data_IF_680579939336
#
_entry.id   IF_680579939336
#
_cell.length_a   1.000
_cell.length_b   1.000
_cell.length_c   1.000
_cell.angle_alpha   90.00
_cell.angle_beta   90.00
_cell.angle_gamma   90.00
#
_symmetry.space_group_name_H-M   'P 1'
#
loop_
_entity.id
_entity.type
_entity.pdbx_description
1 polymer ?
#
# COMPACT_ATOMS: atom_id res chain seq x y z
N UNK A 1 -38.04 -53.22 -19.32
CA UNK A 1 -38.76 -52.77 -19.23
C UNK A 1 -37.38 -51.81 -18.02
N UNK A 2 -36.72 -50.96 -18.97
CA UNK A 2 -35.39 -50.31 -18.57
C UNK A 2 -35.74 -49.10 -17.36
N UNK A 3 -35.08 -49.27 -15.98
CA UNK A 3 -35.50 -48.01 -15.34
C UNK A 3 -34.44 -46.90 -15.85
N UNK A 4 -34.82 -46.17 -16.32
CA UNK A 4 -33.74 -44.58 -16.58
C UNK A 4 -33.91 -44.04 -14.92
N UNK A 5 -32.83 -43.47 -14.22
CA UNK A 5 -32.47 -42.91 -12.88
C UNK A 5 -32.63 -41.55 -13.63
N UNK A 6 -33.12 -40.47 -12.82
CA UNK A 6 -33.56 -39.02 -13.16
C UNK A 6 -32.21 -38.61 -13.21
N UNK A 7 -31.43 -38.11 -14.27
CA UNK A 7 -30.11 -36.89 -13.95
C UNK A 7 -30.36 -35.59 -13.46
N UNK A 8 -29.29 -34.96 -12.51
CA UNK A 8 -29.62 -34.38 -11.58
C UNK A 8 -28.98 -32.75 -12.92
N UNK A 9 -29.75 -32.81 -13.97
CA UNK A 9 -29.54 -31.61 -14.61
C UNK A 9 -29.17 -30.36 -13.90
N UNK A 10 -28.41 -29.96 -14.07
CA UNK A 10 -27.82 -28.23 -13.76
C UNK A 10 -29.06 -27.18 -14.43
N UNK A 11 -29.67 -26.52 -13.56
CA UNK A 11 -30.57 -25.58 -14.23
C UNK A 11 -29.43 -24.60 -15.28
N UNK A 12 -29.66 -24.51 -16.34
CA UNK A 12 -28.83 -23.49 -17.18
C UNK A 12 -28.22 -22.11 -16.57
N UNK A 13 -27.23 -21.51 -16.48
CA UNK A 13 -27.04 -20.53 -15.97
C UNK A 13 -27.94 -19.69 -16.55
N UNK A 14 -28.31 -18.39 -16.13
CA UNK A 14 -29.02 -17.27 -15.93
C UNK A 14 -27.49 -16.18 -16.56
N UNK A 15 -28.19 -16.42 -18.23
CA UNK A 15 -26.88 -14.81 -18.56
C UNK A 15 -27.61 -13.61 -18.35
N UNK A 16 -26.86 -13.00 -17.07
CA UNK A 16 -27.15 -11.96 -16.49
C UNK A 16 -25.72 -10.74 -17.38
N UNK A 17 -26.34 -9.81 -17.96
CA UNK A 17 -25.63 -9.31 -18.95
C UNK A 17 -24.50 -8.36 -17.68
N UNK A 18 -23.49 -9.02 -16.72
CA UNK A 18 -22.69 -8.48 -16.15
C UNK A 18 -21.63 -9.01 -16.83
N UNK A 19 -20.52 -7.95 -16.89
CA UNK A 19 -19.02 -8.29 -17.14
C UNK A 19 -18.44 -9.50 -16.71
N UNK A 20 -17.98 -10.39 -17.55
CA UNK A 20 -17.28 -11.79 -17.01
C UNK A 20 -16.13 -11.93 -15.88
N UNK A 21 -15.69 -12.70 -15.19
CA UNK A 21 -14.33 -12.67 -14.30
C UNK A 21 -13.19 -12.49 -15.27
N UNK A 22 -13.23 -12.86 -16.52
CA UNK A 22 -11.99 -12.94 -17.20
C UNK A 22 -12.07 -11.14 -17.57
N UNK A 23 -13.24 -10.51 -17.91
CA UNK A 23 -13.01 -9.32 -18.50
C UNK A 23 -12.57 -8.52 -17.03
N UNK A 24 -13.35 -8.64 -16.10
CA UNK A 24 -13.33 -8.28 -14.71
C UNK A 24 -11.41 -8.32 -14.21
N UNK A 25 -11.05 -8.90 -14.83
CA UNK A 25 -9.52 -9.64 -14.69
C UNK A 25 -8.66 -8.77 -15.40
N UNK A 26 -9.45 -8.86 -16.92
CA UNK A 26 -8.44 -7.78 -17.67
C UNK A 26 -7.82 -6.20 -17.37
N UNK A 27 -9.01 -5.83 -16.69
CA UNK A 27 -8.46 -4.25 -16.46
C UNK A 27 -8.11 -4.34 -15.11
N UNK A 28 -6.46 -3.66 -15.39
CA UNK A 28 -6.24 -3.57 -14.29
C UNK A 28 -6.59 -2.62 -12.84
N UNK A 29 -7.43 -1.80 -13.19
CA UNK A 29 -8.35 -1.09 -11.77
C UNK A 29 -8.88 -1.55 -11.38
N UNK A 30 -9.67 -2.60 -12.32
CA UNK A 30 -10.85 -3.41 -11.62
C UNK A 30 -10.54 -3.71 -10.28
N UNK A 31 -12.50 -4.31 -9.08
CA UNK A 31 -11.65 -4.83 -7.89
C UNK A 31 -11.42 -6.54 -7.69
N UNK A 32 -11.63 -6.97 -8.67
CA UNK A 32 -11.11 -8.42 -8.84
C UNK A 32 -9.71 -8.52 -8.87
N UNK A 33 -8.93 -7.47 -10.24
CA UNK A 33 -7.60 -7.58 -10.41
C UNK A 33 -7.14 -6.48 -8.89
N UNK A 34 -7.46 -6.23 -8.29
CA UNK A 34 -7.04 -4.94 -7.19
C UNK A 34 -7.38 -6.35 -5.71
N UNK A 35 -8.02 -6.96 -5.66
CA UNK A 35 -8.08 -7.66 -4.61
C UNK A 35 -7.15 -9.01 -5.11
N UNK A 36 -7.10 -9.59 -6.17
CA UNK A 36 -5.80 -10.80 -6.57
C UNK A 36 -4.16 -10.13 -5.98
N UNK A 37 -4.06 -8.94 -6.95
CA UNK A 37 -2.58 -8.36 -6.14
C UNK A 37 -3.06 -8.37 -4.77
N UNK A 38 -3.71 -7.79 -3.87
CA UNK A 38 -3.71 -7.38 -2.90
C UNK A 38 -3.41 -8.85 -1.79
N UNK A 39 -4.52 -10.27 -2.42
CA UNK A 39 -3.62 -11.58 -2.07
C UNK A 39 -2.16 -12.25 -2.09
N UNK A 40 -2.00 -11.91 -3.65
CA UNK A 40 -0.55 -12.13 -3.87
C UNK A 40 0.72 -11.29 -2.98
N UNK A 41 0.67 -9.97 -2.90
CA UNK A 41 1.41 -9.24 -1.73
C UNK A 41 0.96 -10.31 0.01
N UNK A 42 0.22 -10.33 0.31
CA UNK A 42 -0.05 -10.90 1.55
C UNK A 42 0.72 -12.31 1.44
N UNK A 43 0.48 -13.04 0.72
CA UNK A 43 1.07 -14.83 0.22
C UNK A 43 2.92 -14.08 -0.03
N UNK A 44 3.44 -13.27 -0.15
CA UNK A 44 4.89 -12.67 -0.30
C UNK A 44 4.90 -12.61 1.34
N UNK A 45 5.62 -12.95 2.06
CA UNK A 45 6.20 -12.74 3.28
C UNK A 45 7.33 -12.11 2.52
N UNK A 46 7.47 -10.45 2.95
CA UNK A 46 9.00 -9.99 2.43
C UNK A 46 10.34 -10.34 3.57
N UNK A 47 11.18 -10.86 3.21
CA UNK A 47 12.22 -10.70 3.61
C UNK A 47 12.78 -9.90 4.78
N UNK A 48 13.47 -9.58 5.73
CA UNK A 48 14.15 -8.61 6.35
C UNK A 48 14.79 -7.56 5.83
N UNK A 49 15.73 -8.18 4.87
CA UNK A 49 16.56 -7.21 3.93
C UNK A 49 15.17 -6.35 3.19
N UNK A 50 14.23 -6.89 2.45
CA UNK A 50 13.23 -5.93 1.43
C UNK A 50 12.27 -5.24 2.77
N UNK A 51 12.08 -5.75 3.73
CA UNK A 51 11.62 -4.66 4.53
C UNK A 51 12.32 -3.65 5.62
N UNK A 52 13.53 -3.83 5.24
CA UNK A 52 14.55 -2.90 5.35
C UNK A 52 14.49 -1.92 4.48
N UNK A 53 14.47 -2.21 3.30
CA UNK A 53 14.88 -1.26 2.20
C UNK A 53 13.68 -0.46 2.02
N UNK A 54 12.32 -1.36 2.30
CA UNK A 54 11.37 -0.27 2.49
C UNK A 54 10.91 1.15 3.04
N UNK A 55 11.64 0.32 4.35
CA UNK A 55 11.85 1.38 5.49
C UNK A 55 12.34 2.74 4.98
N UNK A 56 13.72 2.56 4.41
CA UNK A 56 14.66 3.51 4.26
C UNK A 56 13.86 4.34 3.01
N UNK A 57 13.46 3.82 2.32
CA UNK A 57 12.52 4.83 0.81
C UNK A 57 11.40 5.05 1.57
N UNK A 58 10.71 4.83 2.40
CA UNK A 58 9.86 4.98 3.01
C UNK A 58 10.49 6.64 4.11
N UNK A 59 11.50 6.04 4.81
CA UNK A 59 11.94 7.42 5.35
C UNK A 59 12.52 8.45 5.01
N UNK A 60 13.37 8.44 3.94
CA UNK A 60 13.47 9.29 2.93
C UNK A 60 12.30 10.16 2.30
N UNK A 61 11.32 9.52 2.06
CA UNK A 61 10.41 10.54 2.30
C UNK A 61 9.08 11.38 2.95
N UNK A 62 9.85 10.96 3.90
CA UNK A 62 8.82 11.43 5.29
C UNK A 62 10.21 12.55 5.73
N UNK A 63 11.26 12.92 5.31
CA UNK A 63 11.80 13.71 5.53
C UNK A 63 10.85 14.93 4.76
N UNK A 64 9.39 15.42 4.69
CA UNK A 64 8.45 15.96 4.67
C UNK A 64 8.33 16.79 6.37
N UNK A 65 9.16 18.02 6.28
CA UNK A 65 9.34 18.72 7.20
C UNK A 65 7.88 19.65 7.88
N UNK A 66 7.78 18.09 8.78
CA UNK A 66 6.48 18.69 9.71
C UNK A 66 5.63 19.87 9.85
N UNK A 67 5.67 20.82 9.61
CA UNK A 67 4.95 22.28 9.79
C UNK A 67 4.35 22.42 11.03
N UNK A 68 4.77 21.60 12.11
CA UNK A 68 4.07 21.91 13.62
C UNK A 68 5.03 23.17 14.17
N UNK A 69 4.14 23.95 15.18
CA UNK A 69 4.51 25.11 16.10
C UNK A 69 5.91 24.55 16.80
N UNK A 70 5.39 22.91 17.42
CA UNK A 70 6.85 22.37 18.02
C UNK A 70 8.19 22.73 17.20
N UNK A 71 8.09 22.07 15.99
CA UNK A 71 9.03 22.05 15.26
C UNK A 71 9.88 23.21 14.56
N UNK A 72 8.91 24.56 14.65
CA UNK A 72 9.22 25.72 14.20
C UNK A 72 9.92 26.08 15.89
N UNK A 73 9.79 26.18 16.81
CA UNK A 73 10.49 26.28 17.91
C UNK A 73 11.70 25.83 18.16
N UNK A 74 11.82 24.48 17.37
CA UNK A 74 13.02 23.54 17.91
C UNK A 74 14.22 24.29 16.64
N UNK A 75 13.59 24.83 15.68
CA UNK A 75 13.99 25.51 14.33
C UNK A 75 14.99 26.77 15.02
N UNK A 76 13.89 27.64 15.52
CA UNK A 76 14.15 28.86 16.37
C UNK A 76 15.80 28.57 17.55
N UNK A 77 15.39 27.58 18.31
CA UNK A 77 16.48 27.29 19.49
C UNK A 77 17.89 26.93 18.91
N UNK A 78 17.99 26.05 17.81
CA UNK A 78 18.80 25.74 17.24
C UNK A 78 19.42 26.47 16.86
N UNK A 79 19.33 27.60 15.84
CA UNK A 79 19.64 28.88 15.43
C UNK A 79 20.01 29.58 16.12
N UNK A 80 19.61 29.98 17.65
CA UNK A 80 19.76 30.82 18.85
C UNK A 80 21.38 30.08 19.54
N UNK A 81 21.26 29.03 19.16
CA UNK A 81 22.88 27.96 19.93
C UNK A 81 23.58 28.07 19.27
N UNK A 82 23.16 27.94 17.76
CA UNK A 82 24.47 28.29 16.91
C UNK A 82 24.79 29.37 16.87
N UNK A 83 24.29 30.43 16.81
CA UNK A 83 24.62 32.12 16.95
C UNK A 83 25.41 32.45 18.13
N UNK A 84 25.18 31.93 19.44
CA UNK A 84 25.56 31.93 20.33
C UNK A 84 27.21 31.29 20.91
N UNK A 85 27.46 30.35 19.89
CA UNK A 85 28.33 29.16 19.80
C UNK A 85 29.28 30.16 18.94
N UNK A 86 29.19 30.66 17.67
CA UNK A 86 29.85 31.60 16.86
C UNK A 86 30.23 32.54 17.81
N UNK A 87 29.50 33.64 18.52
CA UNK A 87 29.65 34.25 19.24
C UNK A 87 31.08 34.45 19.93
N UNK A 88 30.77 33.09 21.15
CA UNK A 88 31.87 32.49 21.93
C UNK A 88 33.07 32.21 21.08
N UNK A 89 32.89 31.30 20.09
CA UNK A 89 34.42 31.12 18.96
C UNK A 89 34.98 32.27 18.66
N UNK A 90 34.55 33.66 18.55
CA UNK A 90 35.01 34.70 18.04
C UNK A 90 35.13 35.93 19.16
N UNK A 91 35.23 35.86 20.48
CA UNK A 91 35.80 36.25 21.37
C UNK A 91 37.13 35.59 22.07
#
# INVERSE_FOLDING_TARGET
>A
MSRIKKKRTSPRPIFLDIPRRSEKLADPDSYESRRRRNLEQKKKHKSVYEKAREAEQADGAVQQQRNTPLADKIRRLKRAEEARKTESDAE
#
